data_IF_327608537773
#
_entry.id   IF_327608537773
#
_cell.length_a   1.000
_cell.length_b   1.000
_cell.length_c   1.000
_cell.angle_alpha   90.00
_cell.angle_beta   90.00
_cell.angle_gamma   90.00
#
_symmetry.space_group_name_H-M   'P 1'
#
loop_
_entity.id
_entity.type
_entity.pdbx_description
1 polymer ?
#
# COMPACT_ATOMS: atom_id res chain seq x y z
N UNK A 1 -37.82 -19.37 8.20
CA UNK A 1 -39.18 -19.19 7.99
C UNK A 1 -39.70 -18.13 9.30
N UNK A 2 -41.02 -18.27 10.35
CA UNK A 2 -41.32 -16.84 11.20
C UNK A 2 -39.83 -16.05 11.98
N UNK A 3 -38.86 -17.36 12.45
CA UNK A 3 -37.91 -16.65 13.30
C UNK A 3 -37.20 -15.37 12.37
N UNK A 4 -36.85 -16.13 10.95
CA UNK A 4 -36.02 -15.20 10.49
C UNK A 4 -36.95 -13.91 10.01
N UNK A 5 -37.51 -13.69 9.81
CA UNK A 5 -38.79 -12.69 9.75
C UNK A 5 -38.91 -12.25 10.83
N UNK A 6 -39.08 -12.16 12.13
CA UNK A 6 -39.04 -11.30 13.42
C UNK A 6 -37.54 -10.65 13.58
N UNK A 7 -36.40 -11.09 13.14
CA UNK A 7 -35.15 -10.46 13.26
C UNK A 7 -35.70 -9.53 12.30
N UNK A 8 -35.69 -9.79 10.74
CA UNK A 8 -35.51 -8.52 9.62
C UNK A 8 -36.44 -7.11 10.20
N UNK A 9 -37.43 -7.55 10.66
CA UNK A 9 -38.48 -6.49 11.44
C UNK A 9 -37.64 -5.60 12.58
N UNK A 10 -36.94 -5.98 12.97
CA UNK A 10 -35.88 -5.88 14.70
C UNK A 10 -34.99 -4.44 13.82
N UNK A 11 -34.34 -5.06 12.59
CA UNK A 11 -33.26 -4.36 11.84
C UNK A 11 -33.74 -3.25 11.40
N UNK A 12 -35.27 -2.53 10.64
CA UNK A 12 -36.17 -2.25 9.91
C UNK A 12 -35.60 -1.12 9.87
N UNK A 13 -34.78 -0.21 8.89
CA UNK A 13 -35.23 1.15 8.63
C UNK A 13 -35.63 1.73 7.29
N UNK A 14 -36.44 2.34 7.91
CA UNK A 14 -37.52 3.42 6.67
C UNK A 14 -36.99 4.39 5.96
N UNK A 15 -36.75 4.52 4.73
CA UNK A 15 -36.47 5.16 3.70
C UNK A 15 -37.47 6.12 3.20
N UNK A 16 -37.44 7.05 2.11
CA UNK A 16 -38.08 7.44 2.06
C UNK A 16 -38.46 6.69 0.50
N UNK A 17 -37.76 6.67 -0.81
CA UNK A 17 -37.98 5.52 -1.33
C UNK A 17 -38.45 4.04 -1.46
N UNK A 18 -37.60 3.26 -0.32
CA UNK A 18 -37.71 2.17 0.56
C UNK A 18 -37.40 1.83 1.65
N UNK A 19 -38.17 0.54 2.01
CA UNK A 19 -37.09 0.29 3.65
C UNK A 19 -36.22 -0.78 3.49
N UNK A 20 -35.02 -0.62 4.38
CA UNK A 20 -33.97 -1.46 4.15
C UNK A 20 -34.14 -2.32 6.18
N UNK A 21 -34.48 -3.76 5.73
CA UNK A 21 -34.37 -4.71 6.49
C UNK A 21 -33.06 -5.29 7.06
N UNK A 22 -33.31 -6.17 7.78
CA UNK A 22 -31.93 -6.74 8.87
C UNK A 22 -31.39 -7.70 7.93
N UNK A 23 -31.78 -8.32 7.11
CA UNK A 23 -31.42 -8.57 5.71
C UNK A 23 -30.41 -8.05 4.70
N UNK A 24 -30.94 -6.95 4.64
CA UNK A 24 -30.14 -6.15 3.63
C UNK A 24 -28.94 -5.36 4.53
N UNK A 25 -29.56 -4.89 6.04
CA UNK A 25 -28.42 -4.10 6.78
C UNK A 25 -27.14 -5.21 7.07
N UNK A 26 -27.76 -6.80 7.03
CA UNK A 26 -26.39 -7.66 7.37
C UNK A 26 -25.45 -8.16 5.95
N UNK A 27 -26.24 -7.68 5.15
CA UNK A 27 -24.89 -7.58 4.03
C UNK A 27 -23.94 -6.42 4.11
N UNK A 28 -25.04 -5.46 3.99
CA UNK A 28 -23.90 -4.32 4.27
C UNK A 28 -22.47 -4.64 5.65
N UNK A 29 -23.27 -4.91 7.15
CA UNK A 29 -22.22 -5.42 7.74
C UNK A 29 -21.50 -6.48 7.45
N UNK A 30 -21.74 -7.47 6.58
CA UNK A 30 -20.85 -8.43 6.28
C UNK A 30 -19.43 -7.74 5.43
N UNK A 31 -20.19 -6.78 4.07
CA UNK A 31 -19.48 -6.24 2.84
C UNK A 31 -18.77 -5.02 3.47
N UNK A 32 -19.10 -4.72 4.92
CA UNK A 32 -18.07 -3.13 5.41
C UNK A 32 -18.61 -2.10 4.27
N UNK A 33 -20.03 -1.72 3.98
CA UNK A 33 -20.30 -0.92 3.05
C UNK A 33 -21.70 -0.28 3.66
N UNK A 34 -22.32 0.79 3.67
CA UNK A 34 -23.85 1.36 4.08
C UNK A 34 -24.68 1.44 2.85
N UNK A 35 -26.00 1.36 3.04
CA UNK A 35 -26.46 1.93 2.14
C UNK A 35 -27.01 2.99 1.67
N UNK A 36 -27.11 3.59 0.15
CA UNK A 36 -27.04 5.09 -0.25
C UNK A 36 -28.92 4.99 -0.05
N UNK A 37 -28.83 6.20 0.48
CA UNK A 37 -30.55 6.50 0.88
C UNK A 37 -30.62 7.85 0.44
N UNK A 38 -31.57 8.10 -0.42
CA UNK A 38 -32.28 9.20 -1.00
C UNK A 38 -33.84 9.97 -0.70
N UNK A 39 -33.50 11.03 -0.25
CA UNK A 39 -35.85 11.58 -0.33
C UNK A 39 -35.37 12.66 -1.05
N UNK A 40 -36.73 13.00 -1.47
CA UNK A 40 -37.45 13.71 -2.19
C UNK A 40 -37.43 15.03 -1.15
N UNK A 41 -36.77 16.29 -1.96
CA UNK A 41 -37.27 17.74 -1.14
C UNK A 41 -37.85 19.00 -1.83
N UNK A 42 -38.70 17.82 -3.29
CA UNK A 42 -39.81 18.90 -3.75
C UNK A 42 -39.91 18.19 -5.04
N UNK A 43 -40.17 18.61 -6.13
CA UNK A 43 -40.34 18.24 -7.65
C UNK A 43 -39.73 19.74 -8.06
N UNK A 44 -39.09 19.73 -9.27
CA UNK A 44 -38.69 20.00 -10.64
C UNK A 44 -39.37 20.53 -11.16
N UNK A 45 -39.05 21.90 -11.99
CA UNK A 45 -40.03 22.32 -13.08
C UNK A 45 -40.84 21.28 -13.90
N UNK A 46 -40.21 20.04 -14.78
CA UNK A 46 -40.93 19.03 -14.92
C UNK A 46 -41.22 18.16 -14.40
N UNK A 47 -41.83 18.14 -13.03
CA UNK A 47 -42.08 17.61 -11.79
C UNK A 47 -41.35 16.57 -11.69
N UNK A 48 -40.29 16.29 -11.68
CA UNK A 48 -39.52 15.03 -11.24
C UNK A 48 -39.33 15.43 -9.95
N UNK A 49 -39.06 14.11 -9.48
CA UNK A 49 -38.46 14.58 -7.66
C UNK A 49 -36.72 15.14 -7.79
N UNK A 50 -36.72 16.31 -6.65
CA UNK A 50 -35.57 17.05 -6.94
C UNK A 50 -34.72 15.47 -5.66
N UNK A 51 -34.01 14.96 -6.05
CA UNK A 51 -33.36 13.99 -4.59
C UNK A 51 -32.06 14.22 -4.39
N UNK A 52 -32.17 14.39 -3.01
CA UNK A 52 -30.31 14.81 -2.08
C UNK A 52 -30.48 13.25 -1.25
N UNK A 53 -29.36 13.49 -0.68
CA UNK A 53 -29.00 12.19 -0.01
C UNK A 53 -29.61 12.55 1.49
N UNK A 54 -30.30 11.07 1.91
CA UNK A 54 -31.21 11.14 3.44
C UNK A 54 -29.83 10.73 4.48
N UNK A 55 -29.29 11.77 5.12
CA UNK A 55 -28.54 11.28 6.06
C UNK A 55 -29.27 10.99 7.42
N UNK A 56 -30.21 11.33 7.48
CA UNK A 56 -30.70 10.93 8.79
C UNK A 56 -31.12 9.54 8.57
N UNK A 57 -32.01 8.65 7.50
CA UNK A 57 -31.45 7.97 7.28
C UNK A 57 -30.45 7.14 6.66
N UNK A 58 -29.45 7.16 6.47
CA UNK A 58 -27.81 6.56 6.12
C UNK A 58 -27.49 6.66 7.45
N UNK A 59 -27.65 7.40 8.73
CA UNK A 59 -27.12 7.45 9.93
C UNK A 59 -27.89 6.19 11.06
N UNK A 60 -29.21 6.29 10.49
CA UNK A 60 -30.25 5.44 11.48
C UNK A 60 -29.59 3.78 11.31
N UNK A 61 -29.33 3.78 9.34
CA UNK A 61 -28.96 2.21 8.70
C UNK A 61 -27.54 2.00 9.29
N UNK A 62 -26.66 2.94 9.72
CA UNK A 62 -25.34 2.52 10.20
C UNK A 62 -25.30 2.56 11.61
N UNK A 63 -26.21 2.81 12.65
CA UNK A 63 -26.18 2.51 13.85
C UNK A 63 -27.00 1.63 13.80
N UNK A 64 -28.13 0.74 13.04
CA UNK A 64 -28.14 -0.46 12.90
C UNK A 64 -27.16 -1.90 12.34
N UNK A 65 -26.42 -1.72 11.68
CA UNK A 65 -25.69 -1.82 11.05
C UNK A 65 -24.46 -2.33 12.34
N UNK A 66 -23.82 -1.30 13.29
CA UNK A 66 -23.40 -1.48 14.23
C UNK A 66 -24.00 -1.94 15.42
N UNK A 67 -25.45 -2.19 15.73
CA UNK A 67 -25.78 -2.99 16.46
C UNK A 67 -25.65 -4.65 15.80
N UNK A 68 -26.24 -4.71 14.94
CA UNK A 68 -25.87 -6.32 14.07
C UNK A 68 -24.52 -6.62 14.48
N UNK A 69 -23.42 -5.71 14.31
CA UNK A 69 -22.12 -6.20 14.58
C UNK A 69 -21.64 -6.31 16.30
N UNK A 70 -22.42 -5.50 17.41
CA UNK A 70 -22.24 -5.41 18.27
C UNK A 70 -22.89 -6.71 18.91
N UNK A 71 -24.36 -6.91 18.70
CA UNK A 71 -25.02 -8.23 18.91
C UNK A 71 -24.20 -8.85 18.52
N UNK A 72 -23.34 -9.68 17.48
CA UNK A 72 -21.90 -10.99 17.41
C UNK A 72 -21.40 -10.61 18.63
N UNK A 73 -20.85 -9.59 19.25
CA UNK A 73 -20.30 -9.42 20.08
C UNK A 73 -21.04 -10.22 21.77
N UNK A 74 -21.63 -9.46 22.01
CA UNK A 74 -22.90 -9.77 23.24
C UNK A 74 -23.23 -11.34 22.76
N UNK A 75 -23.69 -11.66 21.67
CA UNK A 75 -23.95 -13.27 21.67
C UNK A 75 -22.81 -14.43 21.94
N UNK A 76 -21.51 -13.93 21.63
CA UNK A 76 -20.18 -14.30 21.69
C UNK A 76 -19.60 -14.67 23.40
N UNK A 77 -20.90 -13.31 24.11
CA UNK A 77 -20.49 -13.19 25.33
C UNK A 77 -21.21 -14.22 25.90
N UNK A 78 -21.97 -14.39 25.49
CA UNK A 78 -23.22 -15.55 25.87
C UNK A 78 -22.85 -16.97 25.71
N UNK A 79 -21.75 -17.47 24.68
CA UNK A 79 -21.41 -18.62 24.64
C UNK A 79 -20.61 -19.31 25.70
N UNK A 80 -20.45 -20.69 25.62
CA UNK A 80 -19.95 -21.61 27.02
C UNK A 80 -18.32 -21.38 26.38
N UNK A 81 -17.53 -21.59 27.98
CA UNK A 81 -16.32 -21.00 28.23
C UNK A 81 -15.79 -22.19 27.11
N UNK A 82 -16.16 -23.03 26.97
CA UNK A 82 -15.03 -23.91 25.84
C UNK A 82 -15.79 -23.85 24.20
N UNK A 83 -16.37 -23.13 24.09
CA UNK A 83 -16.67 -22.16 22.44
C UNK A 83 -15.77 -21.40 22.57
N UNK A 84 -16.18 -20.11 23.50
CA UNK A 84 -14.78 -19.06 23.72
C UNK A 84 -13.62 -19.33 23.48
N UNK A 85 -13.47 -20.02 24.42
CA UNK A 85 -11.48 -20.68 24.43
C UNK A 85 -10.80 -21.29 23.12
N UNK A 86 -12.16 -21.82 22.58
CA UNK A 86 -11.68 -22.42 20.99
C UNK A 86 -11.82 -21.29 19.62
N UNK A 87 -12.74 -20.48 20.52
CA UNK A 87 -12.57 -18.85 19.03
C UNK A 87 -11.22 -18.06 19.39
N UNK A 88 -11.12 -17.76 20.65
CA UNK A 88 -9.64 -17.09 21.33
C UNK A 88 -8.57 -18.02 20.57
N UNK A 89 -8.37 -19.31 20.36
CA UNK A 89 -7.44 -19.95 20.36
C UNK A 89 -7.36 -20.08 19.03
N UNK A 90 -8.22 -20.32 17.93
CA UNK A 90 -8.28 -19.85 16.35
C UNK A 90 -8.10 -18.55 16.26
N UNK A 91 -8.37 -17.32 16.73
CA UNK A 91 -8.03 -16.41 16.39
C UNK A 91 -6.59 -15.57 16.92
N UNK A 92 -6.31 -15.94 18.01
CA UNK A 92 -4.85 -16.74 18.53
C UNK A 92 -3.90 -16.54 17.49
N UNK A 93 -4.16 -17.95 17.28
CA UNK A 93 -3.56 -18.85 16.34
C UNK A 93 -3.21 -18.15 14.74
N UNK A 94 -4.17 -17.26 14.48
CA UNK A 94 -4.53 -16.88 12.83
C UNK A 94 -3.60 -15.50 12.80
N UNK A 95 -3.77 -14.44 14.21
CA UNK A 95 -4.05 -13.07 13.65
C UNK A 95 -2.92 -12.64 15.14
N UNK A 96 -2.92 -12.73 16.55
CA UNK A 96 -2.02 -12.79 17.57
C UNK A 96 -1.20 -13.59 17.90
N UNK A 97 -0.53 -14.53 16.90
CA UNK A 97 0.78 -15.16 17.08
C UNK A 97 1.95 -14.42 16.67
N UNK A 98 1.76 -13.13 16.88
CA UNK A 98 3.40 -12.05 16.53
C UNK A 98 3.49 -11.56 18.44
N UNK A 99 4.77 -11.88 17.72
CA UNK A 99 5.64 -11.33 19.45
C UNK A 99 6.97 -10.54 18.32
N UNK A 100 6.55 -9.31 18.84
CA UNK A 100 7.29 -8.15 18.63
C UNK A 100 8.57 -8.32 18.47
N UNK A 101 9.34 -8.24 16.99
CA UNK A 101 10.63 -8.59 17.24
C UNK A 101 11.89 -7.13 18.01
N UNK A 102 12.58 -7.53 18.71
CA UNK A 102 13.61 -6.83 18.95
C UNK A 102 15.21 -7.12 18.36
N UNK A 103 15.57 -6.09 17.43
CA UNK A 103 16.81 -5.78 16.83
C UNK A 103 17.86 -5.34 17.76
N UNK A 104 18.77 -6.19 18.06
CA UNK A 104 19.89 -6.22 18.67
C UNK A 104 21.26 -5.73 17.81
N UNK A 105 21.56 -4.28 17.43
CA UNK A 105 22.47 -4.84 16.07
C UNK A 105 24.21 -4.82 16.82
N UNK A 106 24.22 -4.72 18.29
CA UNK A 106 25.28 -4.01 18.59
C UNK A 106 26.35 -5.06 18.70
N UNK A 107 26.31 -6.73 18.15
CA UNK A 107 27.25 -7.13 18.21
C UNK A 107 27.53 -7.20 16.69
N UNK A 108 27.37 -6.19 16.02
CA UNK A 108 27.76 -6.14 14.74
C UNK A 108 29.12 -5.57 14.46
N UNK A 109 30.31 -6.17 13.91
CA UNK A 109 31.43 -5.12 12.92
C UNK A 109 31.36 -4.99 11.35
N UNK A 110 31.67 -3.55 11.24
CA UNK A 110 31.52 -3.82 9.41
C UNK A 110 32.79 -3.52 8.92
N UNK A 111 33.71 -4.64 9.23
CA UNK A 111 35.06 -4.53 8.80
C UNK A 111 35.62 -4.06 7.64
N UNK A 112 34.71 -3.52 7.12
CA UNK A 112 35.19 -2.64 5.43
C UNK A 112 34.77 -0.91 5.52
N UNK A 113 33.95 -0.84 6.98
CA UNK A 113 33.76 0.27 7.17
C UNK A 113 35.07 1.09 7.47
N UNK A 114 35.42 2.85 6.77
CA UNK A 114 36.39 3.55 6.59
C UNK A 114 35.85 4.83 7.71
N UNK A 115 35.58 4.72 9.37
CA UNK A 115 35.01 5.71 10.20
C UNK A 115 36.21 6.43 9.42
N UNK A 116 37.45 6.50 9.16
CA UNK A 116 38.24 8.11 9.27
C UNK A 116 37.98 8.89 7.63
N UNK A 117 37.62 7.95 6.81
CA UNK A 117 36.91 8.55 5.81
C UNK A 117 35.90 9.72 6.11
N UNK A 118 34.39 8.51 7.02
CA UNK A 118 33.44 9.22 7.03
C UNK A 118 33.67 10.54 8.20
N UNK A 119 34.90 10.30 9.18
CA UNK A 119 34.94 11.51 9.92
C UNK A 119 35.56 13.41 9.43
N UNK A 120 35.44 12.94 8.11
CA UNK A 120 35.90 14.22 7.33
C UNK A 120 34.03 14.79 6.80
N UNK A 121 33.32 14.05 6.72
CA UNK A 121 32.12 14.31 6.17
C UNK A 121 31.22 14.59 8.13
N UNK A 122 31.71 14.58 8.99
CA UNK A 122 30.93 14.63 10.36
C UNK A 122 30.75 13.45 10.84
N UNK A 123 30.63 12.42 10.09
CA UNK A 123 30.35 11.20 10.82
C UNK A 123 31.46 10.44 11.66
N UNK A 124 31.60 10.34 12.79
CA UNK A 124 32.40 9.90 13.91
C UNK A 124 32.08 8.66 14.29
N UNK A 125 31.09 7.81 14.31
CA UNK A 125 30.37 6.55 14.56
C UNK A 125 29.12 6.30 14.05
N UNK A 126 29.27 4.70 14.20
CA UNK A 126 27.66 4.34 13.82
C UNK A 126 26.90 4.25 15.17
N UNK A 127 25.80 5.03 14.97
CA UNK A 127 24.49 5.07 16.01
C UNK A 127 24.02 3.63 16.56
N UNK A 128 23.94 3.26 18.04
CA UNK A 128 22.51 2.05 18.17
C UNK A 128 21.80 1.86 17.29
N UNK A 129 20.99 2.80 17.22
CA UNK A 129 19.91 3.07 16.26
C UNK A 129 20.03 2.67 14.38
N UNK A 130 20.81 3.39 14.19
CA UNK A 130 21.16 2.68 12.88
C UNK A 130 22.09 1.15 12.79
N UNK A 131 22.73 0.60 13.81
CA UNK A 131 23.02 -0.44 14.05
C UNK A 131 22.12 -1.69 13.84
N UNK A 132 21.16 -1.29 14.64
CA UNK A 132 19.51 -2.29 15.07
C UNK A 132 19.07 -1.83 13.99
N UNK A 133 19.09 -0.82 12.89
CA UNK A 133 17.85 -0.81 11.73
C UNK A 133 18.59 -1.64 10.51
N UNK A 134 20.33 -1.90 10.56
CA UNK A 134 20.94 -2.47 9.47
C UNK A 134 21.09 -4.32 10.05
N UNK A 135 21.11 -4.68 11.28
CA UNK A 135 20.60 -6.17 11.70
C UNK A 135 18.76 -6.19 11.33
N UNK A 136 18.19 -5.51 11.77
CA UNK A 136 16.87 -6.01 11.03
C UNK A 136 17.22 -6.11 9.56
N UNK A 137 17.47 -4.92 8.78
CA UNK A 137 17.57 -5.25 7.13
C UNK A 137 17.90 -6.63 7.00
N UNK A 138 19.23 -6.74 7.13
CA UNK A 138 19.65 -8.40 7.31
C UNK A 138 19.13 -9.26 7.54
N UNK A 139 18.82 -9.38 8.69
CA UNK A 139 17.42 -11.02 8.92
C UNK A 139 16.41 -10.56 7.99
N UNK A 140 15.88 -9.72 7.97
CA UNK A 140 14.37 -9.71 7.19
C UNK A 140 14.55 -9.55 5.95
N UNK A 141 16.11 -9.54 5.01
CA UNK A 141 16.14 -8.77 3.74
C UNK A 141 15.43 -7.42 3.41
N UNK A 142 15.31 -6.67 3.94
CA UNK A 142 14.42 -5.53 3.80
C UNK A 142 13.52 -5.44 4.91
N UNK A 143 12.63 -3.54 4.83
CA UNK A 143 11.95 -3.64 5.73
C UNK A 143 11.52 -1.98 5.54
N UNK A 144 11.27 -1.47 6.56
CA UNK A 144 10.30 0.36 6.77
C UNK A 144 11.59 1.02 7.25
N UNK A 145 12.53 1.68 7.36
CA UNK A 145 13.40 2.55 8.41
C UNK A 145 12.62 3.89 8.70
N UNK A 146 11.60 3.81 9.81
CA UNK A 146 10.87 4.60 9.90
C UNK A 146 11.38 6.04 11.43
N UNK A 147 12.85 6.74 10.63
CA UNK A 147 13.39 7.15 11.50
C UNK A 147 13.23 8.81 11.00
N UNK A 148 13.16 9.64 12.31
CA UNK A 148 13.32 10.84 12.08
C UNK A 148 14.53 11.63 11.09
N UNK A 149 14.03 12.81 10.56
CA UNK A 149 14.68 13.65 9.76
C UNK A 149 15.94 13.91 10.18
N UNK A 150 17.41 13.69 9.98
CA UNK A 150 18.65 13.97 10.69
C UNK A 150 19.39 13.02 11.67
N UNK A 151 18.53 11.52 11.55
CA UNK A 151 18.72 10.47 12.20
C UNK A 151 20.15 9.75 11.71
N UNK A 152 20.35 9.98 10.53
CA UNK A 152 21.77 9.41 9.63
C UNK A 152 21.05 8.24 8.38
N UNK A 153 19.79 8.59 8.10
CA UNK A 153 18.94 7.82 6.97
C UNK A 153 19.65 7.01 5.97
N UNK A 154 20.88 8.04 5.35
CA UNK A 154 22.10 7.81 4.88
C UNK A 154 22.91 6.77 4.68
N UNK A 155 23.23 7.29 6.16
CA UNK A 155 24.49 6.15 6.30
C UNK A 155 23.78 4.67 6.78
N UNK A 156 22.38 4.26 7.10
CA UNK A 156 22.08 3.37 7.06
C UNK A 156 21.98 2.33 5.64
N UNK A 157 21.36 3.67 4.20
CA UNK A 157 21.51 2.85 3.41
C UNK A 157 22.74 2.05 2.48
N UNK A 158 23.82 2.99 2.95
CA UNK A 158 25.23 2.79 2.44
C UNK A 158 25.47 1.60 3.04
N UNK A 159 25.14 0.99 4.84
CA UNK A 159 26.16 0.37 5.46
C UNK A 159 24.99 -1.37 4.70
N UNK A 160 24.05 -0.62 5.04
CA UNK A 160 23.32 -1.85 4.55
C UNK A 160 23.25 -2.29 3.02
N UNK A 161 23.34 -1.55 2.08
CA UNK A 161 23.88 -1.82 0.91
C UNK A 161 24.92 -3.02 0.93
N UNK A 162 26.27 -2.52 1.37
CA UNK A 162 27.06 -2.66 1.05
C UNK A 162 27.77 -4.10 1.89
N UNK A 163 27.05 -4.24 3.25
CA UNK A 163 27.23 -5.62 4.12
C UNK A 163 25.89 -6.77 3.63
N UNK A 164 24.73 -6.27 2.78
CA UNK A 164 23.85 -6.95 2.30
C UNK A 164 24.86 -7.66 0.72
N UNK A 165 25.33 -7.26 0.11
CA UNK A 165 26.82 -7.50 -1.17
C UNK A 165 27.28 -8.53 -0.19
N UNK A 166 27.95 -8.07 0.30
CA UNK A 166 29.63 -8.69 1.39
C UNK A 166 28.84 -10.33 2.12
N UNK A 167 27.21 -10.06 2.29
CA UNK A 167 27.31 -11.43 3.06
C UNK A 167 26.33 -12.12 1.80
N UNK A 168 26.02 -11.61 0.33
CA UNK A 168 25.33 -12.19 -0.46
C UNK A 168 23.87 -12.56 0.23
N UNK A 169 23.13 -11.37 1.02
CA UNK A 169 21.84 -11.19 0.72
C UNK A 169 21.63 -10.13 -0.81
N UNK A 170 22.29 -9.61 -1.04
CA UNK A 170 21.81 -8.72 -2.28
C UNK A 170 23.23 -8.74 -3.57
N UNK A 171 23.16 -9.27 -4.54
CA UNK A 171 24.40 -8.91 -5.38
C UNK A 171 24.48 -7.78 -6.06
N UNK A 172 23.51 -7.01 -6.81
CA UNK A 172 23.41 -5.75 -6.91
C UNK A 172 22.53 -4.70 -6.31
N UNK A 173 22.64 -4.03 -5.19
CA UNK A 173 21.66 -3.45 -4.57
C UNK A 173 21.92 -2.07 -5.37
N UNK A 174 20.18 -1.51 -5.26
CA UNK A 174 20.10 -0.37 -5.82
C UNK A 174 19.69 0.59 -4.65
N UNK A 175 20.49 2.52 -5.03
CA UNK A 175 20.22 3.37 -4.22
C UNK A 175 19.15 4.28 -4.80
N UNK A 176 17.94 4.67 -4.62
CA UNK A 176 17.43 6.13 -5.00
C UNK A 176 17.38 7.12 -4.25
N UNK A 177 17.45 8.38 -4.26
CA UNK A 177 17.01 8.95 -3.82
C UNK A 177 16.21 10.54 -4.14
N UNK A 178 16.10 11.72 -4.05
CA UNK A 178 15.95 12.78 -4.68
C UNK A 178 16.95 13.65 -5.08
N UNK A 179 17.24 13.98 -6.52
CA UNK A 179 17.65 14.77 -7.05
C UNK A 179 18.61 15.69 -6.31
N UNK A 180 17.95 16.08 -5.17
CA UNK A 180 19.11 17.39 -4.57
C UNK A 180 19.79 16.40 -3.26
N UNK A 181 19.32 15.22 -3.02
CA UNK A 181 20.28 14.52 -1.79
C UNK A 181 21.03 13.46 -2.56
N UNK A 182 20.69 13.00 -3.82
CA UNK A 182 21.55 11.35 -4.42
C UNK A 182 23.09 11.14 -4.93
N UNK A 183 23.43 13.13 -4.94
CA UNK A 183 25.05 13.41 -4.94
C UNK A 183 25.63 13.00 -3.48
N UNK A 184 24.97 13.59 -2.14
CA UNK A 184 25.91 13.26 -1.21
C UNK A 184 25.67 11.92 -0.60
N UNK A 185 24.34 11.44 -0.90
CA UNK A 185 24.48 9.52 -0.69
C UNK A 185 25.19 8.87 -1.69
N UNK A 186 25.94 9.40 -3.03
CA UNK A 186 27.04 8.63 -3.61
C UNK A 186 28.67 8.83 -2.39
N UNK A 187 28.01 10.36 -2.43
CA UNK A 187 29.68 10.89 -1.84
C UNK A 187 30.00 10.12 -0.53
N UNK A 188 28.84 9.82 0.22
CA UNK A 188 28.48 9.16 1.39
C UNK A 188 29.26 8.00 1.18
N UNK A 189 28.59 7.13 0.58
CA UNK A 189 28.72 5.58 0.08
C UNK A 189 30.14 5.79 -0.18
N UNK A 190 30.86 6.17 -0.75
CA UNK A 190 32.36 6.35 -1.63
C UNK A 190 33.29 6.75 -0.24
N UNK A 191 32.75 7.94 0.80
CA UNK A 191 33.64 8.03 1.54
C UNK A 191 33.86 6.53 2.81
N UNK A 192 32.95 5.97 3.16
CA UNK A 192 32.22 5.19 3.64
C UNK A 192 33.00 3.73 3.09
N UNK A 193 33.02 3.29 2.11
CA UNK A 193 33.51 2.51 1.42
C UNK A 193 34.51 2.56 -0.07
N UNK A 194 35.67 3.29 0.63
CA UNK A 194 36.46 4.06 -0.90
C UNK A 194 36.72 2.62 -1.90
N UNK A 195 37.04 1.51 -1.80
CA UNK A 195 37.39 0.36 -2.30
C UNK A 195 35.98 0.10 -3.23
N UNK A 196 34.97 0.26 -2.86
CA UNK A 196 33.72 -0.04 -3.33
C UNK A 196 33.28 0.64 -4.86
N UNK A 197 33.05 -0.37 -5.81
CA UNK A 197 32.47 -0.28 -7.12
C UNK A 197 31.58 0.36 -7.58
N UNK A 198 31.30 1.44 -7.13
CA UNK A 198 29.73 2.51 -7.20
C UNK A 198 29.26 2.68 -8.72
N UNK A 199 28.28 2.90 -9.10
CA UNK A 199 27.78 3.47 -10.07
C UNK A 199 26.92 4.57 -10.06
N UNK A 200 27.16 5.77 -9.76
CA UNK A 200 26.57 7.09 -9.79
C UNK A 200 25.82 7.57 -11.06
N UNK A 201 24.62 7.55 -10.99
CA UNK A 201 23.95 8.20 -12.53
C UNK A 201 24.34 9.28 -12.40
N UNK A 202 24.94 10.14 -13.26
CA UNK A 202 25.02 11.56 -13.88
C UNK A 202 23.93 12.17 -14.41
N UNK A 203 23.52 13.33 -14.95
CA UNK A 203 22.29 13.63 -15.86
C UNK A 203 22.33 13.01 -17.35
N UNK A 204 24.04 13.50 -18.14
CA UNK A 204 24.53 12.94 -18.99
C UNK A 204 23.95 11.60 -19.23
N UNK A 205 24.15 10.46 -18.48
CA UNK A 205 24.19 9.58 -18.61
C UNK A 205 22.40 8.72 -18.78
N UNK A 206 21.43 10.23 -18.50
CA UNK A 206 19.62 9.66 -18.87
C UNK A 206 19.70 10.33 -19.84
N UNK A 207 20.92 10.97 -21.11
CA UNK A 207 20.46 12.09 -21.86
C UNK A 207 19.67 10.65 -23.28
N UNK A 208 18.99 10.77 -24.03
CA UNK A 208 18.61 9.79 -25.21
C UNK A 208 19.43 8.86 -25.47
N UNK A 209 20.28 10.04 -26.25
CA UNK A 209 21.80 9.16 -26.98
C UNK A 209 22.40 7.96 -25.50
N UNK A 210 22.52 8.47 -24.47
CA UNK A 210 23.90 7.62 -23.47
C UNK A 210 22.85 6.60 -23.07
N UNK A 211 20.98 6.82 -22.99
CA UNK A 211 20.29 6.00 -21.61
C UNK A 211 20.62 4.57 -21.67
N UNK A 212 20.45 4.00 -23.12
CA UNK A 212 20.93 2.49 -23.84
C UNK A 212 22.16 2.06 -23.25
N UNK A 213 23.28 2.66 -23.36
CA UNK A 213 24.48 2.15 -23.35
C UNK A 213 24.45 2.44 -21.41
N UNK A 214 23.94 3.42 -21.08
CA UNK A 214 23.82 3.19 -19.20
C UNK A 214 23.67 2.22 -18.36
N UNK A 215 22.07 1.63 -19.45
CA UNK A 215 21.71 0.12 -18.61
C UNK A 215 22.21 -0.76 -19.09
N UNK A 216 22.79 -0.78 -20.17
CA UNK A 216 23.45 -1.92 -20.40
C UNK A 216 24.86 -2.22 -19.73
N UNK A 217 25.55 -1.06 -19.19
CA UNK A 217 26.30 -0.92 -18.49
C UNK A 217 25.69 -1.69 -17.08
N UNK A 218 24.88 -1.27 -16.42
CA UNK A 218 24.15 -1.82 -15.08
C UNK A 218 24.01 -3.23 -15.44
N UNK A 219 23.67 -4.17 -16.34
CA UNK A 219 23.43 -5.04 -17.03
C UNK A 219 24.68 -5.91 -16.81
N UNK A 220 25.49 -5.39 -17.49
CA UNK A 220 26.89 -6.25 -18.32
C UNK A 220 27.77 -6.16 -17.04
N UNK A 221 28.36 -5.34 -16.03
CA UNK A 221 28.92 -5.38 -15.38
C UNK A 221 28.55 -5.54 -13.62
N UNK A 222 29.61 -5.57 -12.61
CA UNK A 222 29.01 -6.28 -10.88
C UNK A 222 29.30 -5.41 -10.60
N UNK A 223 28.36 -4.51 -9.98
CA UNK A 223 28.61 -3.53 -8.98
C UNK A 223 27.99 -3.26 -8.15
N UNK A 224 28.99 -2.83 -6.86
CA UNK A 224 28.59 -3.43 -5.40
C UNK A 224 27.15 -2.76 -5.40
N UNK A 225 27.17 -1.45 -5.70
CA UNK A 225 25.46 -0.53 -5.44
C UNK A 225 25.60 0.33 -7.08
N UNK A 226 24.30 0.44 -7.31
CA UNK A 226 23.99 1.70 -8.15
C UNK A 226 23.06 2.58 -8.08
N UNK A 227 23.27 4.13 -7.68
CA UNK A 227 23.10 4.85 -7.33
C UNK A 227 22.44 6.26 -8.44
N UNK A 228 21.21 6.48 -8.27
CA UNK A 228 20.76 7.17 -9.20
C UNK A 228 19.18 7.91 -8.30
N UNK A 229 18.43 9.02 -8.93
CA UNK A 229 17.41 9.79 -8.27
C UNK A 229 16.38 9.01 -8.76
N UNK A 230 15.53 9.44 -8.37
CA UNK A 230 13.83 9.12 -7.87
C UNK A 230 13.38 9.23 -9.66
N UNK A 231 13.48 10.21 -10.45
CA UNK A 231 13.45 10.53 -11.90
C UNK A 231 14.68 10.20 -12.41
N UNK A 232 15.38 9.78 -12.92
CA UNK A 232 16.06 8.46 -13.24
C UNK A 232 15.52 7.34 -13.11
N UNK A 233 15.36 6.84 -11.84
CA UNK A 233 14.69 5.32 -11.86
C UNK A 233 13.36 5.54 -13.07
N UNK A 234 12.24 6.37 -12.39
CA UNK A 234 11.58 6.25 -13.31
C UNK A 234 11.50 6.36 -15.02
N UNK A 235 12.62 6.21 -15.64
CA UNK A 235 13.10 6.19 -16.97
C UNK A 235 13.46 4.74 -17.22
N UNK A 236 13.34 3.64 -16.27
CA UNK A 236 14.26 2.70 -16.40
C UNK A 236 12.81 2.10 -17.25
N UNK A 237 12.89 1.04 -18.06
CA UNK A 237 11.65 0.12 -18.44
C UNK A 237 11.43 -0.71 -17.63
N UNK A 238 10.26 -1.20 -17.31
CA UNK A 238 9.68 -2.07 -16.95
C UNK A 238 9.98 -3.56 -17.78
N UNK A 239 9.98 -4.87 -17.08
CA UNK A 239 9.02 -5.81 -18.04
C UNK A 239 8.03 -5.65 -18.61
N UNK A 240 7.25 -5.59 -19.90
CA UNK A 240 5.95 -5.86 -20.06
C UNK A 240 5.13 -7.27 -20.07
N UNK A 241 5.69 -7.86 -19.49
CA UNK A 241 5.20 -9.40 -19.48
C UNK A 241 5.06 -8.82 -17.90
N UNK A 242 5.45 -8.75 -17.30
CA UNK A 242 4.98 -8.41 -16.00
C UNK A 242 4.46 -7.32 -15.59
N UNK A 243 4.26 -6.18 -16.33
CA UNK A 243 3.46 -5.15 -16.14
C UNK A 243 1.94 -5.51 -16.55
N UNK A 244 2.06 -7.09 -17.66
CA UNK A 244 0.61 -6.99 -18.18
C UNK A 244 0.05 -8.06 -17.15
N UNK A 245 0.91 -8.97 -16.36
CA UNK A 245 0.19 -9.44 -15.41
C UNK A 245 -0.14 -9.21 -14.09
N UNK A 246 0.66 -7.90 -14.02
CA UNK A 246 0.11 -6.96 -12.50
C UNK A 246 -1.12 -6.63 -12.66
N UNK A 247 -1.49 -5.80 -14.05
CA UNK A 247 -2.46 -5.38 -14.63
C UNK A 247 -3.68 -5.88 -14.55
N UNK A 248 -3.72 -6.96 -14.93
CA UNK A 248 -4.57 -8.26 -15.17
C UNK A 248 -5.22 -8.60 -13.98
N UNK A 249 -4.34 -8.72 -13.12
CA UNK A 249 -4.83 -9.01 -11.48
C UNK A 249 -5.41 -7.99 -11.23
N UNK A 250 -5.14 -6.56 -10.94
CA UNK A 250 -5.70 -5.47 -10.74
C UNK A 250 -7.06 -5.66 -11.14
N UNK A 251 -7.10 -5.31 -12.56
CA UNK A 251 -8.30 -5.64 -13.36
C UNK A 251 -9.30 -6.74 -12.98
N UNK A 252 -8.51 -7.63 -13.16
CA UNK A 252 -9.81 -8.80 -12.34
C UNK A 252 -9.99 -8.67 -10.71
N UNK A 253 -9.45 -7.66 -9.97
CA UNK A 253 -9.94 -7.39 -8.80
C UNK A 253 -10.94 -6.87 -8.75
N UNK A 254 -11.01 -5.74 -9.62
CA UNK A 254 -12.06 -4.28 -10.22
C UNK A 254 -13.14 -5.10 -10.72
N UNK A 255 -12.98 -6.22 -11.56
CA UNK A 255 -14.53 -7.20 -11.88
C UNK A 255 -15.25 -7.28 -11.07
N UNK A 256 -14.00 -8.27 -10.12
CA UNK A 256 -14.84 -9.17 -9.12
C UNK A 256 -15.37 -7.96 -7.89
N UNK A 257 -15.31 -6.76 -7.39
CA UNK A 257 -15.72 -5.90 -6.65
C UNK A 257 -16.95 -5.05 -7.82
N UNK A 258 -16.50 -5.08 -9.34
CA UNK A 258 -18.25 -4.85 -9.46
C UNK A 258 -19.43 -5.69 -9.77
N UNK A 259 -18.66 -7.06 -9.98
CA UNK A 259 -19.85 -7.83 -9.88
C UNK A 259 -20.76 -8.51 -8.35
N UNK A 260 -19.67 -7.96 -7.22
CA UNK A 260 -20.59 -8.39 -5.78
C UNK A 260 -20.93 -6.74 -5.82
N UNK A 261 -20.98 -5.49 -6.75
CA UNK A 261 -21.87 -4.67 -6.06
C UNK A 261 -23.25 -4.45 -7.26
N UNK A 262 -23.15 -5.19 -8.38
CA UNK A 262 -24.52 -5.67 -9.28
C UNK A 262 -25.18 -6.42 -8.66
N UNK A 263 -24.97 -7.29 -7.62
CA UNK A 263 -25.61 -8.44 -7.00
C UNK A 263 -26.05 -7.58 -5.32
N UNK A 264 -25.51 -6.86 -4.75
CA UNK A 264 -26.25 -5.54 -3.95
C UNK A 264 -27.57 -4.88 -4.75
N UNK A 265 -27.60 -5.33 -6.00
CA UNK A 265 -28.48 -4.18 -6.63
C UNK A 265 -28.89 -2.72 -6.70
N UNK A 266 -29.95 -2.53 -6.21
CA UNK A 266 -30.25 -0.86 -6.27
C UNK A 266 -29.94 -0.08 -4.59
N UNK A 267 -29.04 -0.89 -3.71
CA UNK A 267 -28.52 -0.33 -2.68
C UNK A 267 -26.98 -0.22 -2.84
N UNK A 268 -27.02 -0.01 -4.11
CA UNK A 268 -25.57 0.34 -4.28
C UNK A 268 -25.26 2.05 -5.26
N UNK A 269 -24.45 2.74 -4.58
CA UNK A 269 -24.33 3.90 -5.13
C UNK A 269 -24.08 3.63 -6.60
N UNK A 270 -24.56 5.02 -7.44
CA UNK A 270 -24.32 5.05 -9.17
C UNK A 270 -22.84 5.64 -9.00
N UNK A 271 -22.48 6.79 -7.95
CA UNK A 271 -21.29 6.75 -8.36
C UNK A 271 -19.80 6.15 -7.86
N UNK A 272 -20.61 4.84 -6.84
CA UNK A 272 -19.68 4.11 -6.59
C UNK A 272 -19.25 3.38 -7.94
N UNK A 273 -20.31 2.97 -8.73
CA UNK A 273 -20.56 2.26 -9.96
C UNK A 273 -19.74 2.36 -11.23
N UNK A 274 -20.01 3.91 -10.45
CA UNK A 274 -18.75 4.59 -12.20
C UNK A 274 -17.53 4.91 -12.08
N UNK A 275 -17.40 4.94 -10.67
CA UNK A 275 -15.80 5.23 -9.81
C UNK A 275 -15.59 3.36 -10.46
N UNK A 276 -15.99 2.80 -10.16
CA UNK A 276 -15.21 1.46 -10.90
C UNK A 276 -15.12 1.25 -12.02
N UNK A 277 -16.43 1.33 -12.04
CA UNK A 277 -16.53 1.19 -14.25
C UNK A 277 -15.00 1.87 -14.84
N UNK A 278 -14.78 3.56 -14.43
CA UNK A 278 -14.29 4.30 -14.94
C UNK A 278 -12.57 3.51 -14.95
N UNK A 279 -12.03 3.06 -13.74
CA UNK A 279 -11.02 2.21 -12.86
C UNK A 279 -10.86 1.47 -13.72
N UNK A 280 -11.76 0.24 -14.38
CA UNK A 280 -11.83 -0.83 -15.34
C UNK A 280 -11.31 -0.28 -16.88
N UNK A 281 -12.40 0.79 -17.11
CA UNK A 281 -11.70 1.42 -18.53
C UNK A 281 -10.21 1.72 -18.16
N UNK A 282 -9.81 2.55 -17.47
CA UNK A 282 -8.07 3.00 -17.24
C UNK A 282 -7.26 1.83 -17.47
N UNK A 283 -7.74 0.64 -16.22
CA UNK A 283 -7.01 -0.34 -16.20
C UNK A 283 -6.99 -1.24 -17.83
N UNK A 284 -7.46 -1.24 -18.68
CA UNK A 284 -7.72 -2.19 -19.78
C UNK A 284 -6.93 -1.04 -21.22
N UNK A 285 -7.02 0.14 -21.10
CA UNK A 285 -6.25 1.07 -21.61
C UNK A 285 -4.82 1.14 -21.21
N UNK A 286 -4.47 0.35 -20.21
CA UNK A 286 -2.99 0.54 -19.63
C UNK A 286 -2.60 -0.66 -20.14
N UNK A 287 -3.49 -1.85 -20.22
CA UNK A 287 -2.90 -2.94 -20.92
C UNK A 287 -2.89 -3.42 -22.32
N UNK A 288 -3.62 -2.42 -23.38
CA UNK A 288 -3.57 -2.38 -24.53
C UNK A 288 -2.53 -1.75 -24.81
N UNK A 289 -1.92 -0.59 -24.09
CA UNK A 289 -0.58 0.13 -24.29
C UNK A 289 0.46 -1.26 -24.02
N UNK A 290 0.68 -1.91 -23.26
CA UNK A 290 1.53 -2.64 -22.65
C UNK A 290 1.68 -4.01 -24.16
N UNK A 291 0.45 -4.24 -24.13
CA UNK A 291 -0.05 -5.49 -25.20
C UNK A 291 0.92 -5.07 -26.58
N UNK A 292 1.12 -3.48 -26.87
CA UNK A 292 1.19 -2.74 -28.08
C UNK A 292 2.46 -2.99 -28.12
N UNK A 293 3.02 -2.53 -26.72
CA UNK A 293 4.70 -2.89 -26.41
C UNK A 293 5.64 -4.17 -26.31
N UNK A 294 4.70 -5.09 -26.31
CA UNK A 294 5.18 -6.19 -26.11
C UNK A 294 5.29 -6.85 -27.56
N UNK A 295 4.62 -6.43 -28.73
CA UNK A 295 4.09 -6.51 -30.12
C UNK A 295 5.14 -6.18 -30.84
N UNK A 296 5.56 -4.46 -30.61
CA UNK A 296 6.30 -3.87 -31.02
C UNK A 296 7.93 -3.78 -30.19
N UNK A 297 8.29 -5.03 -29.63
CA UNK A 297 9.24 -5.18 -28.57
C UNK A 297 10.44 -5.52 -29.74
N UNK A 298 11.56 -4.36 -29.55
CA UNK A 298 13.23 -4.56 -30.39
C UNK A 298 14.18 -5.61 -29.03
N UNK A 299 15.10 -6.39 -29.42
CA UNK A 299 15.44 -7.08 -28.57
C UNK A 299 16.79 -5.93 -28.18
N UNK A 300 17.09 -5.25 -28.23
CA UNK A 300 17.84 -4.21 -28.15
C UNK A 300 17.68 -2.91 -26.53
N UNK A 301 16.29 -3.13 -26.29
CA UNK A 301 15.81 -2.83 -25.17
C UNK A 301 16.23 -3.55 -24.05
N UNK A 302 16.95 -2.77 -22.39
CA UNK A 302 17.20 -3.21 -21.19
C UNK A 302 16.53 -3.31 -20.56
N UNK A 303 15.43 -4.04 -19.71
CA UNK A 303 14.34 -3.40 -18.94
C UNK A 303 15.06 -3.66 -17.56
N UNK A 304 14.68 -3.67 -16.42
CA UNK A 304 15.03 -3.25 -14.92
C UNK A 304 15.30 -5.13 -14.55
N UNK A 305 14.03 -6.01 -15.19
CA UNK A 305 14.55 -7.25 -15.30
C UNK A 305 16.18 -7.87 -15.21
N UNK A 306 16.17 -7.38 -16.66
CA UNK A 306 17.45 -7.49 -17.02
C UNK A 306 18.99 -7.00 -16.29
N UNK A 307 18.33 -5.96 -15.76
CA UNK A 307 19.82 -5.22 -14.77
C UNK A 307 19.83 -5.98 -14.14
N UNK A 308 19.56 -6.80 -13.16
CA UNK A 308 20.04 -7.65 -12.12
C UNK A 308 19.93 -7.49 -10.98
N UNK A 309 18.83 -6.25 -10.76
CA UNK A 309 19.03 -5.13 -9.60
C UNK A 309 18.31 -6.39 -8.86
N UNK A 310 18.84 -6.60 -7.26
CA UNK A 310 17.70 -7.53 -6.75
C UNK A 310 17.69 -6.68 -4.86
N UNK A 311 17.49 -5.40 -4.62
CA UNK A 311 17.57 -5.07 -3.78
C UNK A 311 17.23 -3.50 -3.65
N UNK A 312 16.10 -2.84 -3.64
CA UNK A 312 16.17 -1.23 -3.68
C UNK A 312 16.27 -0.68 -2.48
N UNK A 313 16.94 -0.10 -2.29
CA UNK A 313 16.75 1.25 -1.23
C UNK A 313 16.36 2.80 -1.63
N UNK A 314 15.14 3.02 -1.09
CA UNK A 314 14.58 4.24 -1.37
C UNK A 314 14.56 4.88 -0.03
N UNK A 315 15.14 5.83 -0.59
CA UNK A 315 15.48 7.28 0.40
C UNK A 315 13.80 8.24 -0.28
N UNK A 316 13.58 8.85 1.01
CA UNK A 316 11.72 9.22 1.09
C UNK A 316 11.26 8.92 0.10
N UNK A 317 10.69 7.75 1.13
CA UNK A 317 10.00 6.52 0.42
C UNK A 317 8.30 7.08 -0.05
N UNK A 318 8.03 8.27 1.04
CA UNK A 318 6.59 8.79 0.91
C UNK A 318 6.34 9.52 -0.38
N UNK A 319 7.64 9.34 -1.65
CA UNK A 319 6.89 10.08 -2.78
C UNK A 319 6.54 8.66 -3.53
N UNK A 320 6.23 7.62 -3.12
CA UNK A 320 5.79 6.48 -4.14
C UNK A 320 4.76 6.28 -3.15
N UNK A 321 3.68 7.01 -2.25
CA UNK A 321 2.80 6.82 -1.31
C UNK A 321 1.30 6.19 -2.07
N UNK A 322 1.29 7.23 -3.52
CA UNK A 322 0.14 6.79 -4.34
C UNK A 322 -0.03 5.72 -4.79
N UNK A 323 0.07 5.10 -4.51
CA UNK A 323 -0.01 3.45 -5.51
C UNK A 323 -1.59 3.14 -5.82
N UNK A 324 -1.85 2.90 -6.56
CA UNK A 324 -3.16 2.61 -7.31
C UNK A 324 -3.70 1.33 -6.06
N UNK A 325 -4.52 1.20 -5.84
CA UNK A 325 -5.82 0.23 -5.34
C UNK A 325 -7.08 0.31 -5.42
N UNK A 326 -7.89 -0.62 -4.99
CA UNK A 326 -8.98 -0.98 -5.16
C UNK A 326 -10.08 -0.95 -3.85
N UNK A 327 -11.20 -0.32 -4.39
CA UNK A 327 -12.39 0.21 -2.74
C UNK A 327 -13.55 0.32 -2.96
N UNK A 328 -15.04 -0.38 -2.28
CA UNK A 328 -16.14 -0.06 -2.94
C UNK A 328 -16.64 1.46 -1.73
N UNK A 329 -15.29 1.82 -1.32
CA UNK A 329 -15.86 2.66 -0.19
C UNK A 329 -15.92 4.21 -1.17
N UNK A 330 -16.51 4.69 -1.19
CA UNK A 330 -17.07 6.63 -1.62
C UNK A 330 -16.37 7.28 -0.89
N UNK A 331 -16.15 8.11 -0.54
CA UNK A 331 -16.38 10.07 0.09
C UNK A 331 -16.14 9.56 1.38
N UNK A 332 -15.13 8.32 1.97
CA UNK A 332 -14.71 8.49 3.37
C UNK A 332 -13.25 9.11 3.63
N UNK A 333 -13.53 9.70 4.55
CA UNK A 333 -12.17 10.73 5.10
C UNK A 333 -10.71 9.72 5.67
N UNK A 334 -9.87 10.08 4.99
CA UNK A 334 -8.53 8.67 5.68
C UNK A 334 -8.36 8.01 4.15
N UNK A 335 -9.44 7.81 3.26
CA UNK A 335 -8.97 7.45 1.72
C UNK A 335 -7.98 8.41 1.28
N UNK A 336 -6.95 7.60 0.77
CA UNK A 336 -6.78 8.28 -0.52
C UNK A 336 -6.89 8.27 -1.73
N UNK A 337 -6.46 8.92 -3.07
CA UNK A 337 -6.65 8.60 -4.54
C UNK A 337 -6.33 6.99 -4.87
N UNK A 338 -7.51 6.70 -4.86
CA UNK A 338 -7.43 4.71 -5.69
C UNK A 338 -6.79 4.89 -6.82
N UNK A 339 -6.47 5.98 -7.82
CA UNK A 339 -6.42 6.05 -9.13
C UNK A 339 -4.65 5.41 -9.35
N UNK A 340 -3.82 6.08 -7.82
CA UNK A 340 -2.40 6.23 -8.16
C UNK A 340 -2.09 7.02 -8.85
N UNK A 341 -0.45 6.98 -8.64
CA UNK A 341 0.80 7.65 -10.13
C UNK A 341 1.28 6.94 -10.94
N UNK A 342 1.96 7.12 -11.89
CA UNK A 342 2.76 6.45 -12.14
C UNK A 342 3.91 6.08 -11.86
N UNK A 343 4.71 6.60 -11.45
CA UNK A 343 5.84 7.07 -10.13
C UNK A 343 6.07 5.85 -9.65
N UNK A 344 4.64 5.78 -8.78
CA UNK A 344 4.65 4.26 -7.45
C UNK A 344 4.12 3.06 -7.88
N UNK A 345 3.35 2.95 -9.73
CA UNK A 345 3.39 1.89 -10.77
C UNK A 345 4.72 1.71 -11.04
N UNK A 346 5.57 1.98 -11.09
CA UNK A 346 6.35 1.79 -11.61
C UNK A 346 7.69 1.07 -10.74
N UNK A 347 7.48 1.55 -9.54
CA UNK A 347 8.01 1.31 -8.00
C UNK A 347 7.89 -0.11 -7.96
N UNK A 348 6.16 -0.55 -8.13
CA UNK A 348 5.49 -1.79 -7.75
C UNK A 348 6.02 -2.50 -8.64
N UNK A 349 6.50 -2.45 -9.76
CA UNK A 349 7.00 -3.05 -10.96
C UNK A 349 8.15 -3.37 -10.89
N UNK A 350 9.11 -2.62 -10.28
CA UNK A 350 10.48 -2.79 -9.92
C UNK A 350 10.51 -3.67 -8.50
N UNK A 351 9.87 -3.63 -7.54
CA UNK A 351 9.85 -4.51 -6.65
C UNK A 351 9.18 -5.73 -6.75
N UNK A 352 8.20 -5.59 -7.51
CA UNK A 352 7.69 -7.39 -7.62
C UNK A 352 8.45 -7.92 -8.83
N UNK A 353 9.63 -7.42 -9.46
CA UNK A 353 10.36 -8.31 -10.51
C UNK A 353 11.34 -8.52 -9.56
N UNK A 354 11.95 -7.80 -8.31
CA UNK A 354 12.63 -8.36 -7.64
C UNK A 354 11.85 -9.55 -6.20
N UNK A 355 10.93 -9.60 -5.95
CA UNK A 355 10.21 -10.64 -5.61
C UNK A 355 10.05 -12.02 -6.22
N UNK A 356 9.26 -11.89 -7.30
CA UNK A 356 9.26 -13.11 -8.37
C UNK A 356 10.61 -13.50 -8.32
N UNK A 357 11.93 -13.38 -8.43
CA UNK A 357 13.27 -13.37 -8.69
C UNK A 357 13.35 -14.25 -7.67
N UNK A 358 13.39 -13.77 -6.30
CA UNK A 358 13.64 -14.54 -5.04
C UNK A 358 13.16 -15.45 -4.59
N UNK A 359 11.74 -14.99 -5.14
CA UNK A 359 10.46 -16.28 -4.13
C UNK A 359 9.95 -15.84 -2.88
N UNK A 360 10.44 -14.40 -2.55
CA UNK A 360 10.15 -14.12 -1.42
C UNK A 360 8.99 -12.37 -1.11
N UNK A 361 8.75 -12.26 -0.37
CA UNK A 361 8.48 -10.95 0.01
C UNK A 361 9.64 -9.96 0.01
N UNK A 362 9.19 -9.06 0.64
CA UNK A 362 10.12 -7.55 0.46
C UNK A 362 11.00 -7.52 -0.58
N UNK A 363 12.10 -7.30 -0.90
CA UNK A 363 13.20 -6.49 -1.80
C UNK A 363 13.38 -5.38 -2.17
N UNK A 364 12.82 -4.89 -1.30
CA UNK A 364 12.89 -3.44 -1.18
C UNK A 364 13.14 -3.16 0.83
N UNK A 365 13.78 -1.57 0.78
CA UNK A 365 13.78 -1.15 1.80
C UNK A 365 13.21 0.25 2.00
N UNK A 366 12.60 0.75 2.50
CA UNK A 366 11.67 2.10 2.87
C UNK A 366 12.35 2.66 3.72
N UNK A 367 12.41 4.01 3.54
CA UNK A 367 13.25 5.24 4.49
C UNK A 367 12.62 6.06 4.10
N UNK A 368 12.08 6.87 5.44
CA UNK A 368 11.39 8.03 5.49
C UNK A 368 10.81 8.81 6.58
N UNK A 369 10.98 9.98 7.03
CA UNK A 369 10.80 10.06 8.36
C UNK A 369 9.24 10.64 8.61
N UNK A 370 8.69 10.21 7.45
CA UNK A 370 7.02 10.82 7.40
C UNK A 370 6.42 9.45 6.79
N UNK A 371 6.12 8.24 6.97
CA UNK A 371 5.98 7.17 6.38
C UNK A 371 4.84 7.02 6.36
N UNK A 372 3.78 7.49 6.90
CA UNK A 372 2.22 7.29 7.33
C UNK A 372 1.96 8.96 6.96
N UNK A 373 1.41 9.89 6.08
CA UNK A 373 0.80 11.04 6.29
C UNK A 373 -0.64 11.58 6.70
N UNK A 374 -1.48 11.14 5.73
CA UNK A 374 -2.29 11.85 5.17
C UNK A 374 -3.76 10.56 5.31
N UNK A 375 -3.45 9.40 5.35
CA UNK A 375 -4.53 8.46 4.88
C UNK A 375 -3.90 6.77 5.53
N UNK A 376 -5.09 5.87 5.82
CA UNK A 376 -4.92 4.48 6.53
C UNK A 376 -4.64 4.00 5.05
N UNK A 377 -5.28 4.26 4.20
CA UNK A 377 -4.73 3.85 3.06
C UNK A 377 -2.94 3.23 3.04
N UNK A 378 -2.68 4.70 3.11
CA UNK A 378 -0.97 4.28 2.34
C UNK A 378 -0.29 3.43 3.52
N UNK A 379 -0.94 2.83 4.62
CA UNK A 379 -1.11 1.77 5.12
C UNK A 379 -0.54 0.75 4.95
N UNK A 380 -2.09 0.11 4.32
CA UNK A 380 -2.28 -0.65 3.33
C UNK A 380 -1.43 -0.58 2.12
N UNK A 381 -1.24 -0.01 1.08
CA UNK A 381 -0.20 0.29 0.29
C UNK A 381 1.47 -0.31 0.42
N UNK A 382 1.77 0.36 1.65
CA UNK A 382 3.20 -0.19 2.52
C UNK A 382 3.23 -1.94 2.29
N UNK A 383 1.86 -2.45 2.76
CA UNK A 383 1.61 -4.03 2.65
C UNK A 383 1.47 -4.78 1.29
N UNK A 384 1.32 -3.76 0.52
CA UNK A 384 0.74 -4.15 -0.94
C UNK A 384 2.33 -4.08 -2.00
N UNK A 385 3.00 -3.30 -1.44
CA UNK A 385 4.93 -3.10 -1.82
C UNK A 385 5.68 -3.93 -1.51
N UNK A 386 5.14 -4.24 0.52
CA UNK A 386 6.46 -5.11 0.53
C UNK A 386 5.90 -6.52 1.25
N UNK A 387 4.86 -6.78 1.06
CA UNK A 387 4.20 -8.30 1.74
C UNK A 387 3.08 -8.60 0.94
N UNK A 388 3.17 -9.08 -0.55
CA UNK A 388 2.35 -9.01 -1.23
C UNK A 388 1.83 -10.79 -1.26
N UNK A 389 2.83 -11.73 -0.42
CA UNK A 389 2.15 -12.94 -0.51
C UNK A 389 2.07 -13.07 1.22
N UNK A 390 2.39 -12.87 2.57
CA UNK A 390 1.28 -12.42 3.34
C UNK A 390 0.05 -11.84 3.23
N UNK A 391 -0.57 -10.61 2.24
CA UNK A 391 -1.53 -10.22 1.79
C UNK A 391 -2.29 -11.84 1.38
N UNK A 392 -1.65 -12.82 0.66
CA UNK A 392 -2.38 -13.48 0.02
C UNK A 392 -2.72 -14.59 0.83
N UNK A 393 -1.98 -14.77 1.54
CA UNK A 393 -1.97 -16.08 2.67
C UNK A 393 -3.16 -15.54 3.31
N UNK A 394 -3.46 -14.37 3.60
CA UNK A 394 -4.46 -14.50 4.69
C UNK A 394 -5.75 -13.68 4.18
N UNK A 395 -5.77 -14.29 2.74
CA UNK A 395 -6.62 -14.12 1.74
C UNK A 395 -7.00 -12.35 1.68
N UNK A 396 -6.35 -10.99 1.95
CA UNK A 396 -6.87 -9.75 1.68
C UNK A 396 -5.92 -9.58 0.46
N UNK A 397 -7.09 -9.58 -0.87
CA UNK A 397 -6.89 -9.30 -1.64
C UNK A 397 -7.32 -7.74 -2.24
N UNK A 398 -7.85 -6.91 -1.29
CA UNK A 398 -8.05 -5.53 -1.51
C UNK A 398 -7.92 -4.49 -0.84
N UNK A 399 -7.71 -3.68 -0.50
CA UNK A 399 -8.35 -2.15 0.13
C UNK A 399 -9.36 -2.84 1.62
N UNK A 400 -10.78 -3.13 0.66
CA UNK A 400 -11.79 -3.37 1.95
C UNK A 400 -11.60 -4.68 2.48
N UNK A 401 -10.90 -5.70 2.27
CA UNK A 401 -10.45 -6.97 2.86
C UNK A 401 -9.76 -6.37 4.36
N UNK A 402 -9.16 -5.37 3.83
CA UNK A 402 -7.83 -5.05 4.96
C UNK A 402 -8.52 -4.07 5.76
N UNK A 403 -9.06 -3.27 5.53
CA UNK A 403 -9.85 -2.20 6.09
C UNK A 403 -11.02 -3.22 7.36
N UNK A 404 -11.56 -4.13 6.88
CA UNK A 404 -12.48 -4.57 7.38
C UNK A 404 -11.72 -5.32 8.76
N UNK A 405 -10.63 -5.66 8.50
CA UNK A 405 -9.78 -6.47 9.70
C UNK A 405 -9.18 -5.62 10.21
N UNK A 406 -8.64 -4.38 9.86
CA UNK A 406 -7.39 -3.60 10.56
C UNK A 406 -8.09 -1.95 10.57
N UNK A 407 -9.16 -1.96 10.36
CA UNK A 407 -9.75 -0.15 10.69
C UNK A 407 -11.07 -0.62 11.06
N UNK A 408 -11.50 0.44 12.22
CA UNK A 408 -12.74 1.22 12.44
C UNK A 408 -13.15 2.17 11.65
N UNK A 409 -14.29 2.11 11.12
CA UNK A 409 -15.51 2.76 9.91
C UNK A 409 -16.32 4.00 11.11
N UNK A 410 -15.82 5.36 11.62
CA UNK A 410 -16.42 6.53 12.53
C UNK A 410 -17.01 7.05 11.53
N UNK A 411 -18.52 8.19 11.93
CA UNK A 411 -19.46 8.91 11.36
C UNK A 411 -18.82 9.70 12.21
N UNK A 412 -18.39 11.14 11.57
CA UNK A 412 -18.51 12.46 12.82
C UNK A 412 -19.42 13.55 11.64
N UNK A 413 -19.97 14.45 12.34
CA UNK A 413 -20.96 15.20 11.69
C UNK A 413 -19.73 16.79 12.17
N UNK A 414 -19.75 17.09 11.13
CA UNK A 414 -19.01 18.67 10.98
C UNK A 414 -19.85 19.32 9.95
N UNK A 415 -19.71 20.59 10.28
CA UNK A 415 -19.81 21.97 9.77
C UNK A 415 -19.09 22.43 8.24
N UNK A 416 -19.96 22.03 6.95
CA UNK A 416 -18.71 22.57 5.67
C UNK A 416 -18.85 23.87 6.08
N UNK A 417 -18.16 24.62 5.13
CA UNK A 417 -17.73 25.86 4.98
C UNK A 417 -19.19 27.08 4.51
N UNK A 418 -20.24 26.54 4.18
CA UNK A 418 -21.65 26.95 4.24
C UNK A 418 -22.47 26.59 5.50
N UNK A 419 -21.81 26.37 6.27
CA UNK A 419 -22.45 26.56 8.09
C UNK A 419 -23.35 25.10 7.71
N UNK A 420 -23.55 24.54 7.06
CA UNK A 420 -24.21 23.18 6.98
C UNK A 420 -23.99 21.88 7.53
N UNK A 421 -24.56 21.52 8.76
CA UNK A 421 -23.85 19.94 8.90
C UNK A 421 -24.00 18.78 8.11
N UNK A 422 -22.84 18.56 7.95
CA UNK A 422 -22.43 17.35 7.28
C UNK A 422 -21.95 15.75 7.25
N UNK A 423 -22.45 14.91 7.21
CA UNK A 423 -22.04 13.57 7.65
C UNK A 423 -20.34 13.67 6.88
N UNK A 424 -19.48 12.94 7.98
CA UNK A 424 -18.12 12.75 7.43
C UNK A 424 -17.70 11.44 8.09
N UNK A 425 -17.92 10.52 7.28
CA UNK A 425 -16.74 8.87 7.13
C UNK A 425 -15.73 9.04 7.64
N UNK A 426 -15.11 8.61 8.65
CA UNK A 426 -13.68 8.49 8.75
C UNK A 426 -13.40 7.39 9.20
N UNK A 427 -11.92 6.34 8.73
CA UNK A 427 -12.00 5.17 9.13
C UNK A 427 -10.23 5.61 9.89
N UNK A 428 -10.37 4.41 11.21
CA UNK A 428 -9.59 4.71 12.05
C UNK A 428 -9.08 2.99 12.17
N UNK A 429 -7.61 3.39 12.32
CA UNK A 429 -6.96 1.75 12.44
C UNK A 429 -7.98 1.49 13.97
N UNK A 430 -7.93 -0.19 14.19
CA UNK A 430 -7.99 -0.38 15.66
C UNK A 430 -6.69 -0.06 16.21
N UNK A 431 -6.76 0.61 17.55
CA UNK A 431 -6.04 0.17 18.34
C UNK A 431 -6.19 -0.80 19.50
N UNK A 432 -5.30 -1.79 19.30
CA UNK A 432 -5.87 -2.95 20.54
C UNK A 432 -5.70 -2.26 21.53
N UNK A 433 -7.05 -2.67 22.56
CA UNK A 433 -6.83 -1.75 23.96
C UNK A 433 -5.58 -2.53 24.70
N UNK A 434 -4.60 -1.04 25.09
CA UNK A 434 -3.56 -2.05 25.83
C UNK A 434 -3.74 -2.42 27.17
#
# INVERSE_FOLDING_TARGET
>A
GYRTMKITDEFLVKGYYRNYDGMHLLKHALHNTCPDMMKSIGKDEHGNDIKVRDSEGIQLANAKIDEIRNGFSEWLEEQSPQFKERLTTMYNRKFNCFVRPKYDGSHQTFPDLNLKGLASRGIRSVYPSQMDCVWMLKQNGGGICDHEVGTGKTLIMCIAAHEMKRLNLAHKPMIIGLKANVAEIAATYQAAYPNARILYASEKDFSTANRVRFFNNIKNNDYDCVIMSHDQFGKIPQSPELQQRILQAELDTVEENLEVLRQQGKNVSRAMLKGLEKRKHNLEAKLEKVEHAIKSRTDDVVDFKQMGIDHIFIDESHQFKNLTFNTRHDRVAGLGNSEGSQKALNMLFAIRTIQERTGKDLGATFLSGTTISNSLTELYLLFKYLRPKELERQDIRCFDAWSAIFAKKTTDFEFNVTNNVVQKERCLLYTSPS
#
